data_IF_182011816776
#
_entry.id   IF_182011816776
#
_cell.length_a   1.000
_cell.length_b   1.000
_cell.length_c   1.000
_cell.angle_alpha   90.00
_cell.angle_beta   90.00
_cell.angle_gamma   90.00
#
_symmetry.space_group_name_H-M   'P 1'
#
loop_
_entity.id
_entity.type
_entity.pdbx_description
1 polymer ?
#
# COMPACT_ATOMS: atom_id res chain seq x y z
N UNK A 1 7.99 24.33 13.55
CA UNK A 1 8.05 23.95 12.80
C UNK A 1 8.05 22.39 12.92
N UNK A 2 7.33 21.62 12.74
CA UNK A 2 7.04 20.21 12.99
C UNK A 2 7.60 19.27 12.30
N UNK A 3 8.38 18.37 13.11
CA UNK A 3 9.52 17.24 12.54
C UNK A 3 8.22 15.72 12.60
N UNK A 4 8.90 14.73 11.80
CA UNK A 4 8.05 14.05 12.06
C UNK A 4 8.64 13.09 13.16
N UNK A 5 7.38 12.44 14.19
CA UNK A 5 8.09 12.00 15.43
C UNK A 5 7.40 9.94 15.18
N UNK A 6 8.26 9.63 15.82
CA UNK A 6 8.74 8.12 15.22
C UNK A 6 7.54 7.88 16.66
N UNK A 7 6.32 6.68 15.80
CA UNK A 7 5.44 6.42 16.59
C UNK A 7 5.79 4.65 16.67
N UNK A 8 5.04 4.25 17.91
CA UNK A 8 4.56 2.93 18.09
C UNK A 8 4.11 2.51 17.61
N UNK A 9 3.80 1.21 17.11
CA UNK A 9 2.70 0.51 16.32
C UNK A 9 2.15 -0.22 17.38
N UNK A 10 0.88 -0.63 17.00
CA UNK A 10 -0.11 -1.66 17.72
C UNK A 10 0.05 -3.05 17.75
N UNK A 11 -0.66 -4.01 18.11
CA UNK A 11 -0.59 -5.15 17.78
C UNK A 11 -0.51 -5.44 16.39
N UNK A 12 -2.12 -5.39 16.39
CA UNK A 12 -2.62 -5.34 15.06
C UNK A 12 -1.65 -5.19 14.00
N UNK A 13 -1.06 -3.63 14.28
CA UNK A 13 -0.15 -3.25 12.90
C UNK A 13 1.04 -4.11 12.71
N UNK A 14 2.03 -4.61 13.95
CA UNK A 14 2.20 -5.68 14.18
C UNK A 14 2.67 -6.79 13.65
N UNK A 15 1.16 -7.47 13.54
CA UNK A 15 1.02 -8.90 13.14
C UNK A 15 0.90 -8.72 11.42
N UNK A 16 0.38 -7.76 10.98
CA UNK A 16 0.00 -7.04 9.80
C UNK A 16 1.84 -7.11 8.57
N UNK A 17 2.54 -6.30 9.98
CA UNK A 17 4.02 -5.77 9.07
C UNK A 17 5.18 -7.42 8.95
N UNK A 18 4.78 -8.03 10.31
CA UNK A 18 5.67 -9.53 10.01
C UNK A 18 5.01 -10.29 9.49
N UNK A 19 3.67 -10.19 8.47
CA UNK A 19 3.32 -11.23 7.29
C UNK A 19 3.74 -10.48 6.13
N UNK A 20 4.13 -8.88 5.91
CA UNK A 20 4.38 -8.24 4.36
C UNK A 20 5.84 -8.59 4.53
N UNK A 21 6.65 -8.34 5.80
CA UNK A 21 8.33 -8.21 5.46
C UNK A 21 8.61 -9.57 4.88
N UNK A 22 9.90 -9.46 3.79
CA UNK A 22 9.93 -10.80 3.09
C UNK A 22 9.19 -10.61 2.00
N UNK A 23 8.19 -10.21 1.57
CA UNK A 23 7.38 -10.10 0.24
C UNK A 23 7.89 -8.75 -0.67
N UNK A 24 7.63 -8.92 -1.62
CA UNK A 24 8.24 -7.17 -2.83
C UNK A 24 6.58 -6.43 -3.13
N UNK A 25 6.82 -5.27 -2.95
CA UNK A 25 5.83 -4.48 -3.68
C UNK A 25 6.00 -4.45 -4.70
N UNK A 26 4.93 -4.96 -6.07
CA UNK A 26 5.03 -4.69 -7.38
C UNK A 26 4.36 -3.48 -7.37
N UNK A 27 3.20 -2.92 -6.86
CA UNK A 27 2.27 -1.46 -7.31
C UNK A 27 1.21 -1.38 -6.01
N UNK A 28 0.72 -0.31 -6.54
CA UNK A 28 -0.15 0.18 -5.89
C UNK A 28 -1.78 0.99 -6.15
N UNK A 29 -2.71 1.21 -5.77
CA UNK A 29 -3.73 1.90 -6.07
C UNK A 29 -4.49 2.69 -4.77
N UNK A 30 -5.14 4.04 -5.25
CA UNK A 30 -5.61 4.48 -4.06
C UNK A 30 -6.88 4.63 -4.36
N UNK A 31 -8.04 4.00 -3.32
CA UNK A 31 -9.49 4.09 -3.25
C UNK A 31 -9.80 4.74 -1.65
N UNK A 32 -11.01 5.18 -1.68
CA UNK A 32 -11.99 5.73 -0.82
C UNK A 32 -10.68 5.96 0.62
N UNK A 33 -9.84 6.89 0.35
CA UNK A 33 -8.40 7.20 0.87
C UNK A 33 -7.85 6.45 1.56
N UNK A 34 -7.44 5.09 0.83
CA UNK A 34 -6.63 3.98 1.68
C UNK A 34 -5.34 3.68 0.39
N UNK A 35 -4.38 3.62 0.46
CA UNK A 35 -3.31 3.05 0.11
C UNK A 35 -3.44 1.48 -0.04
N UNK A 36 -3.33 1.26 -1.12
CA UNK A 36 -3.60 -0.84 -1.44
C UNK A 36 -2.51 -0.99 -1.96
N UNK A 37 -1.71 -1.37 -1.77
CA UNK A 37 -0.21 -2.38 -1.98
C UNK A 37 -0.08 -3.53 -2.22
N UNK A 38 -0.07 -3.91 -3.49
CA UNK A 38 0.09 -5.33 -4.00
C UNK A 38 1.24 -6.02 -3.79
N UNK A 39 1.48 -6.74 -3.29
CA UNK A 39 2.64 -7.99 -2.66
C UNK A 39 2.27 -9.12 -3.42
N UNK A 40 3.97 -9.49 -3.80
CA UNK A 40 4.22 -10.56 -5.30
C UNK A 40 3.65 -11.99 -4.29
N UNK A 41 2.89 -12.10 -3.04
CA UNK A 41 2.65 -12.86 -2.64
C UNK A 41 1.02 -13.11 -2.75
N UNK A 42 0.63 -12.28 -3.56
CA UNK A 42 -1.02 -12.52 -3.90
C UNK A 42 -1.86 -12.03 -2.59
N UNK A 43 -1.22 -10.86 -2.15
CA UNK A 43 -1.88 -10.33 -1.24
C UNK A 43 -2.02 -8.83 -1.29
N UNK A 44 -2.70 -8.27 -0.57
CA UNK A 44 -3.09 -6.46 -0.81
C UNK A 44 -2.59 -6.23 0.48
N UNK A 45 -1.73 -5.32 0.27
CA UNK A 45 -1.33 -4.29 1.87
C UNK A 45 -2.22 -3.61 1.95
N UNK A 46 -3.34 -2.89 2.82
CA UNK A 46 -4.25 -1.75 2.59
C UNK A 46 -3.58 -0.88 4.22
N UNK A 47 -3.30 0.37 4.05
CA UNK A 47 -3.16 1.27 4.74
C UNK A 47 -4.05 2.44 4.68
N UNK A 48 -4.94 2.18 6.09
CA UNK A 48 -5.58 3.32 6.04
C UNK A 48 -5.40 5.04 6.36
N UNK A 49 -6.17 5.87 6.45
CA UNK A 49 -6.26 7.41 6.22
C UNK A 49 -5.09 7.67 7.85
N UNK A 50 -5.74 7.16 9.32
CA UNK A 50 -5.06 7.20 10.24
C UNK A 50 -4.25 6.38 10.53
N UNK A 51 -3.70 5.84 9.86
CA UNK A 51 -2.13 4.60 10.00
C UNK A 51 -2.89 3.46 10.82
N UNK A 52 -3.81 3.11 10.45
CA UNK A 52 -4.00 1.64 10.57
C UNK A 52 -4.23 0.44 9.27
N UNK A 53 -3.79 -0.47 9.47
CA UNK A 53 -3.59 -1.26 7.92
C UNK A 53 -4.36 -2.81 8.58
N UNK A 54 -4.52 -3.45 7.52
CA UNK A 54 -4.77 -4.47 7.22
C UNK A 54 -4.24 -5.44 6.11
N UNK A 55 -4.19 -6.71 5.73
CA UNK A 55 -3.92 -7.37 4.41
C UNK A 55 -4.76 -8.94 3.85
N UNK A 56 -5.00 -8.57 3.08
CA UNK A 56 -6.08 -9.69 2.14
C UNK A 56 -5.65 -10.22 0.93
N UNK A 57 -6.32 -11.22 0.82
CA UNK A 57 -5.74 -11.75 -0.75
C UNK A 57 -6.36 -10.86 -1.34
N UNK A 58 -5.82 -10.94 -2.80
CA UNK A 58 -6.23 -9.60 -3.76
C UNK A 58 -7.74 -9.82 -4.29
N UNK A 59 -7.89 -11.21 -4.35
CA UNK A 59 -9.47 -11.27 -5.10
C UNK A 59 -10.64 -10.55 -3.86
N UNK A 60 -10.72 -10.71 -2.54
CA UNK A 60 -10.80 -10.69 -1.67
C UNK A 60 -10.76 -8.78 -1.02
N UNK A 61 -9.88 -8.40 -1.40
CA UNK A 61 -9.64 -6.92 -0.95
C UNK A 61 -10.44 -5.81 -1.81
N UNK A 62 -10.08 -6.62 -3.68
CA UNK A 62 -11.11 -5.77 -4.39
C UNK A 62 -12.45 -5.99 -4.68
N UNK A 63 -12.82 -7.44 -4.30
CA UNK A 63 -14.19 -7.75 -4.22
C UNK A 63 -15.31 -6.60 -3.01
N UNK A 64 -14.33 -6.31 -1.59
CA UNK A 64 -14.76 -5.95 -0.79
C UNK A 64 -14.70 -4.18 -0.97
N UNK A 65 -14.45 -3.36 -2.06
CA UNK A 65 -14.32 -2.25 -2.37
C UNK A 65 -15.75 -1.71 -2.59
N UNK A 66 -15.62 -0.39 -2.39
CA UNK A 66 -17.11 0.08 -2.49
C UNK A 66 -17.47 0.88 -3.76
N UNK A 67 -17.52 0.29 -4.48
CA UNK A 67 -17.66 0.26 -5.72
C UNK A 67 -18.09 -0.30 -6.98
N UNK A 68 -18.31 0.04 -8.24
CA UNK A 68 -19.64 -0.78 -9.35
C UNK A 68 -17.92 -2.22 -9.72
N UNK A 69 -19.07 -3.20 -10.17
CA UNK A 69 -18.34 -4.11 -10.94
C UNK A 69 -17.63 -3.59 -11.75
N UNK A 70 -17.79 -3.18 -13.10
CA UNK A 70 -16.79 -2.85 -13.85
C UNK A 70 -15.58 -2.56 -13.01
N UNK A 71 -15.50 -1.37 -12.18
CA UNK A 71 -14.43 -0.56 -11.73
C UNK A 71 -13.58 -2.02 -11.07
N UNK A 72 -14.37 -3.00 -10.38
CA UNK A 72 -13.60 -4.15 -9.86
C UNK A 72 -13.35 -5.34 -10.68
N UNK A 73 -13.84 -5.49 -11.58
CA UNK A 73 -12.82 -5.94 -12.84
C UNK A 73 -12.12 -5.21 -13.36
N UNK A 74 -11.84 -4.35 -13.47
CA UNK A 74 -10.64 -3.64 -14.02
C UNK A 74 -9.65 -4.13 -13.35
N UNK A 75 -9.84 -3.32 -11.86
CA UNK A 75 -8.75 -3.76 -10.58
C UNK A 75 -8.58 -4.95 -10.80
N UNK A 76 -9.33 -6.06 -11.03
CA UNK A 76 -8.78 -7.39 -10.91
C UNK A 76 -8.10 -7.81 -12.13
N UNK A 77 -8.51 -7.46 -13.47
CA UNK A 77 -7.37 -7.83 -14.26
C UNK A 77 -6.00 -6.66 -14.37
N UNK A 78 -6.23 -6.17 -13.80
CA UNK A 78 -4.57 -5.03 -13.47
C UNK A 78 -3.89 -5.65 -12.50
N UNK A 79 -4.47 -6.12 -11.51
CA UNK A 79 -3.62 -6.52 -10.46
C UNK A 79 -3.08 -8.43 -11.14
N UNK A 80 -3.57 -8.75 -11.66
CA UNK A 80 -3.44 -10.08 -12.39
C UNK A 80 -2.39 -9.97 -13.24
N UNK A 81 -2.65 -9.21 -14.25
CA UNK A 81 -1.31 -8.72 -15.19
C UNK A 81 -0.16 -8.24 -14.49
N UNK A 82 -0.04 -7.52 -13.22
CA UNK A 82 0.87 -7.00 -12.75
C UNK A 82 1.59 -8.47 -12.33
N UNK A 83 1.12 -8.87 -11.81
CA UNK A 83 1.46 -10.24 -11.03
C UNK A 83 1.98 -11.46 -11.65
N UNK A 84 1.46 -11.40 -12.85
CA UNK A 84 1.94 -12.54 -14.35
C UNK A 84 3.03 -11.60 -15.16
N UNK A 85 3.28 -10.00 -14.26
CA UNK A 85 4.71 -9.38 -15.52
C UNK A 85 4.24 -9.03 -16.91
N UNK A 86 2.46 -9.17 -16.97
CA UNK A 86 2.25 -8.50 -18.32
C UNK A 86 2.01 -7.08 -18.40
N UNK A 87 2.04 -6.34 -19.77
CA UNK A 87 1.85 -4.72 -19.76
C UNK A 87 0.20 -4.48 -19.88
N UNK A 88 0.30 -3.24 -18.71
CA UNK A 88 -1.00 -2.89 -17.91
C UNK A 88 -1.83 -2.11 -19.54
N UNK A 89 -2.57 -1.59 -19.45
CA UNK A 89 -3.33 -0.96 -20.79
C UNK A 89 -2.75 0.95 -20.03
N UNK A 90 -3.08 1.81 -20.74
CA UNK A 90 -3.35 3.09 -20.36
C UNK A 90 -4.43 3.86 -19.59
N UNK A 91 -4.35 4.59 -18.80
CA UNK A 91 -5.50 5.14 -18.01
C UNK A 91 -6.22 4.29 -16.65
N UNK A 92 -4.65 3.95 -16.59
CA UNK A 92 -5.77 2.77 -15.20
C UNK A 92 -5.17 3.48 -13.98
N UNK A 93 -5.98 3.07 -13.17
CA UNK A 93 -5.35 3.59 -11.30
C UNK A 93 -4.78 2.73 -10.80
N UNK A 94 -4.56 1.26 -11.30
CA UNK A 94 -3.50 0.72 -10.74
C UNK A 94 -1.70 1.21 -11.42
N UNK A 95 -1.25 1.48 -10.37
CA UNK A 95 0.36 1.99 -10.71
C UNK A 95 1.23 0.74 -10.27
N UNK A 96 2.68 1.02 -11.45
CA UNK A 96 3.79 -0.39 -10.98
C UNK A 96 4.44 0.40 -10.73
N UNK A 97 5.28 0.05 -9.29
CA UNK A 97 6.32 0.86 -8.46
C UNK A 97 7.86 -0.11 -9.10
N UNK A 98 8.77 0.41 -9.18
CA UNK A 98 10.45 -0.01 -9.54
C UNK A 98 10.76 -1.21 -8.15
N UNK A 99 11.43 -1.95 -9.09
CA UNK A 99 11.66 -3.33 -8.25
C UNK A 99 12.42 -2.67 -6.89
N UNK A 100 12.06 -2.45 -5.65
CA UNK A 100 13.12 -2.66 -4.57
C UNK A 100 13.30 -3.34 -4.18
N UNK A 101 13.22 -4.94 -4.16
CA UNK A 101 13.44 -6.07 -3.51
C UNK A 101 12.44 -6.28 -2.16
N UNK A 102 12.82 -7.22 -1.58
CA UNK A 102 11.72 -7.35 -0.05
C UNK A 102 11.75 -6.39 0.54
N UNK A 103 10.80 -6.53 1.75
CA UNK A 103 10.73 -5.18 2.64
C UNK A 103 11.42 -6.16 3.74
N UNK A 104 12.13 -5.46 4.39
CA UNK A 104 12.93 -5.11 5.59
C UNK A 104 12.34 -5.02 6.96
N UNK A 105 12.05 -4.01 6.61
CA UNK A 105 11.03 -3.49 8.20
C UNK A 105 10.25 -1.93 7.37
N UNK A 106 9.29 -1.60 8.42
CA UNK A 106 8.31 -0.67 8.14
C UNK A 106 8.32 0.05 9.58
N UNK A 107 8.64 1.78 9.34
CA UNK A 107 8.85 2.47 10.79
C UNK A 107 7.17 3.56 10.31
N UNK A 108 6.53 3.50 11.44
CA UNK A 108 5.61 4.96 11.21
C UNK A 108 5.79 6.10 11.98
N UNK A 109 5.52 7.22 11.37
CA UNK A 109 5.82 8.76 11.84
C UNK A 109 4.88 9.15 11.65
N UNK A 110 4.14 10.24 12.64
CA UNK A 110 3.35 11.34 13.05
C UNK A 110 3.75 12.55 12.89
N UNK A 111 3.18 13.29 12.24
CA UNK A 111 3.32 14.77 12.66
C UNK A 111 2.01 15.38 12.30
N UNK A 112 1.54 16.24 13.31
CA UNK A 112 0.01 16.61 13.56
C UNK A 112 -0.82 15.79 13.02
N UNK A 113 -1.66 15.93 11.77
CA UNK A 113 -2.63 15.45 11.24
C UNK A 113 -2.33 14.14 10.15
N UNK A 114 -1.14 14.58 9.79
CA UNK A 114 0.02 13.37 9.01
C UNK A 114 0.43 12.05 9.27
N UNK A 115 0.34 10.88 8.52
CA UNK A 115 1.06 9.60 8.76
C UNK A 115 1.91 9.72 8.42
N UNK A 116 2.91 8.64 8.44
CA UNK A 116 4.20 8.39 7.21
C UNK A 116 4.19 6.96 7.29
N UNK A 117 4.64 6.09 7.05
CA UNK A 117 5.00 4.75 6.83
C UNK A 117 6.43 4.75 5.72
N UNK A 118 7.38 4.50 6.35
CA UNK A 118 8.79 3.99 5.67
C UNK A 118 8.79 2.66 5.53
N UNK A 119 8.30 2.62 4.83
CA UNK A 119 8.72 0.68 4.42
C UNK A 119 10.25 0.79 3.35
N UNK A 120 11.04 0.18 4.58
CA UNK A 120 12.34 -0.19 4.19
C UNK A 120 12.54 -1.67 3.51
N UNK A 121 13.36 -1.25 2.18
CA UNK A 121 13.40 -2.77 1.20
C UNK A 121 14.77 -2.89 1.06
N UNK A 122 15.16 -4.29 0.41
CA UNK A 122 16.53 -4.55 0.19
C UNK A 122 17.34 -3.71 -0.76
N UNK A 123 16.80 -2.71 -1.58
CA UNK A 123 17.51 -2.23 -2.63
C UNK A 123 16.72 -0.99 -3.01
N UNK A 124 15.90 -0.51 -2.06
CA UNK A 124 15.35 1.13 -1.88
C UNK A 124 14.28 1.27 -0.72
N UNK A 125 13.46 2.32 -0.78
CA UNK A 125 12.13 2.30 0.01
C UNK A 125 11.14 2.66 -0.91
N UNK A 126 10.26 2.74 0.17
CA UNK A 126 8.66 3.44 -0.34
C UNK A 126 8.18 4.34 1.12
N UNK A 127 7.81 4.95 0.58
CA UNK A 127 7.20 5.81 1.67
C UNK A 127 6.01 6.06 0.84
N UNK A 128 4.93 6.01 2.31
CA UNK A 128 3.31 5.85 1.94
C UNK A 128 2.96 7.31 3.31
N UNK A 129 2.51 8.34 2.41
CA UNK A 129 2.25 9.46 3.75
C UNK A 129 0.39 9.78 3.34
N UNK A 130 0.04 9.70 4.58
CA UNK A 130 -1.58 10.14 4.39
C UNK A 130 -1.68 11.64 5.36
N UNK A 131 -2.86 12.53 5.11
CA UNK A 131 -3.47 13.41 5.55
C UNK A 131 -4.73 13.40 6.22
N UNK A 132 -4.80 13.64 7.47
CA UNK A 132 -6.30 13.47 7.94
C UNK A 132 -7.13 14.44 7.46
N UNK A 133 -6.49 15.25 7.47
CA UNK A 133 -7.36 16.90 7.29
C UNK A 133 -7.83 17.06 5.65
N UNK A 134 -7.21 16.65 4.90
CA UNK A 134 -7.57 16.62 3.07
C UNK A 134 -7.71 15.41 2.97
N UNK A 135 -7.85 14.07 3.09
CA UNK A 135 -7.71 13.02 2.51
C UNK A 135 -6.98 12.23 1.76
N UNK A 136 -5.78 13.19 1.14
CA UNK A 136 -4.76 12.75 0.60
C UNK A 136 -3.87 11.35 0.91
N UNK A 137 -3.89 10.57 0.42
CA UNK A 137 -2.70 9.72 0.35
C UNK A 137 -1.88 9.90 -1.37
N UNK A 138 -0.11 9.63 -0.52
CA UNK A 138 0.66 9.48 -1.32
C UNK A 138 1.32 8.16 -1.03
N UNK A 139 2.24 8.12 -2.39
CA UNK A 139 2.89 6.66 -2.18
C UNK A 139 4.14 6.92 -3.03
N UNK A 140 5.47 6.67 -2.61
CA UNK A 140 6.31 7.25 -3.64
C UNK A 140 7.31 6.00 -3.38
N UNK A 141 8.08 5.81 -4.06
CA UNK A 141 9.23 5.05 -4.03
C UNK A 141 10.88 5.51 -4.58
N UNK A 142 12.05 5.05 -3.55
CA UNK A 142 13.08 5.63 -4.16
C UNK A 142 14.06 4.34 -4.50
#
# INVERSE_FOLDING_TARGET
MSDWESAETNTHQDHVIAHVVGATVIGYFVFDETAFLLLDIGFIWHLYLDGEMGLRPHPVAISELDTDQPTKTQLQREVDAALQQRPLGEGKPFHLLPNTGPIQSVDFFVRENSRRFVISCEDGSIIVETSLDSGEVTVNAK
#
